data_IF_213792188721
#
_entry.id   IF_213792188721
#
_cell.length_a   1.000
_cell.length_b   1.000
_cell.length_c   1.000
_cell.angle_alpha   90.00
_cell.angle_beta   90.00
_cell.angle_gamma   90.00
#
_symmetry.space_group_name_H-M   'P 1'
#
loop_
_entity.id
_entity.type
_entity.pdbx_description
1 polymer ?
#
# COMPACT_ATOMS: atom_id res chain seq x y z
N UNK A 1 -10.22 -15.96 16.37
CA UNK A 1 -10.14 -15.29 14.51
C UNK A 1 -8.97 -13.74 15.47
N UNK A 2 -8.19 -14.45 14.43
CA UNK A 2 -6.98 -13.60 14.73
C UNK A 2 -7.22 -12.49 13.71
N UNK A 3 -6.61 -11.15 14.35
CA UNK A 3 -6.53 -10.00 13.87
C UNK A 3 -6.41 -10.21 11.87
N UNK A 4 -5.17 -10.86 11.78
CA UNK A 4 -5.12 -11.11 10.49
C UNK A 4 -6.03 -11.78 9.17
N UNK A 5 -7.04 -12.89 10.56
CA UNK A 5 -8.31 -13.23 9.66
C UNK A 5 -9.44 -12.23 9.32
N UNK A 6 -9.35 -11.35 10.23
CA UNK A 6 -10.32 -10.52 9.89
C UNK A 6 -10.09 -9.89 9.05
N UNK A 7 -8.46 -8.75 8.87
CA UNK A 7 -8.12 -7.97 7.94
C UNK A 7 -8.53 -8.57 6.25
N UNK A 8 -8.01 -10.11 6.13
CA UNK A 8 -8.75 -10.72 4.87
C UNK A 8 -9.99 -11.17 4.75
N UNK A 9 -10.98 -11.11 5.82
CA UNK A 9 -12.32 -11.59 5.39
C UNK A 9 -12.86 -10.22 5.03
N UNK A 10 -12.39 -8.86 5.43
CA UNK A 10 -13.01 -7.33 5.25
C UNK A 10 -12.76 -7.15 4.36
N UNK A 11 -11.62 -7.74 3.91
CA UNK A 11 -10.62 -7.58 2.07
C UNK A 11 -12.14 -7.75 0.57
N UNK A 12 -12.14 -9.16 1.81
CA UNK A 12 -13.04 -10.13 0.57
C UNK A 12 -14.32 -9.24 0.47
N UNK A 13 -14.69 -8.91 1.72
CA UNK A 13 -16.07 -8.52 1.42
C UNK A 13 -16.26 -7.37 0.89
N UNK A 14 -15.21 -6.32 1.04
CA UNK A 14 -14.85 -4.92 0.18
C UNK A 14 -14.99 -5.18 -1.21
N UNK A 15 -14.06 -6.24 -1.38
CA UNK A 15 -14.05 -6.43 -2.71
C UNK A 15 -15.07 -6.50 -3.71
N UNK A 16 -16.09 -7.36 -3.21
CA UNK A 16 -17.29 -7.97 -3.77
C UNK A 16 -17.69 -6.90 -4.00
N UNK A 17 -18.16 -6.27 -2.71
CA UNK A 17 -19.60 -5.52 -2.12
C UNK A 17 -19.23 -3.86 -2.68
N UNK A 18 -18.16 -3.60 -3.18
CA UNK A 18 -17.88 -2.22 -3.32
C UNK A 18 -17.06 -2.01 -4.29
N UNK A 19 -15.45 -2.73 -4.48
CA UNK A 19 -14.84 -2.61 -5.42
C UNK A 19 -15.06 -2.92 -6.77
N UNK A 20 -15.43 -4.21 -7.10
CA UNK A 20 -15.87 -4.72 -8.24
C UNK A 20 -17.15 -3.72 -8.75
N UNK A 21 -18.17 -3.95 -8.39
CA UNK A 21 -19.31 -3.16 -8.83
C UNK A 21 -19.13 -1.78 -9.71
N UNK A 22 -18.46 -0.90 -8.49
CA UNK A 22 -17.65 0.36 -8.94
C UNK A 22 -16.83 -0.13 -10.19
N UNK A 23 -15.84 -0.75 -10.18
CA UNK A 23 -14.71 -1.24 -11.48
C UNK A 23 -15.50 -1.35 -13.10
N UNK A 24 -16.74 -2.21 -12.78
CA UNK A 24 -17.71 -3.14 -13.39
C UNK A 24 -18.43 -2.01 -14.26
N UNK A 25 -18.86 -0.83 -13.01
CA UNK A 25 -19.54 0.40 -13.84
C UNK A 25 -18.40 1.45 -14.90
N UNK A 26 -17.33 0.86 -14.94
CA UNK A 26 -16.74 1.62 -15.49
C UNK A 26 -15.88 3.04 -14.85
N UNK A 27 -16.18 2.98 -13.00
CA UNK A 27 -15.53 3.88 -12.70
C UNK A 27 -14.17 3.96 -12.01
N UNK A 28 -13.00 4.65 -11.94
CA UNK A 28 -12.00 4.59 -11.80
C UNK A 28 -12.23 4.74 -9.83
N UNK A 29 -11.29 3.51 -9.33
CA UNK A 29 -11.33 3.71 -7.71
C UNK A 29 -9.69 3.58 -7.18
N UNK A 30 -10.05 4.88 -6.03
CA UNK A 30 -8.72 5.69 -5.47
C UNK A 30 -8.79 4.43 -3.72
N UNK A 31 -8.22 3.50 -3.72
CA UNK A 31 -8.06 2.94 -2.44
C UNK A 31 -7.03 3.22 -1.43
N UNK A 32 -7.57 3.97 -0.37
CA UNK A 32 -6.42 4.25 0.70
C UNK A 32 -6.07 2.90 1.70
N UNK A 33 -4.63 2.46 1.49
CA UNK A 33 -4.36 1.17 1.65
C UNK A 33 -5.21 -0.15 0.99
N UNK A 34 -4.52 -1.56 0.85
CA UNK A 34 -5.10 -2.57 0.50
C UNK A 34 -4.17 -3.37 0.89
N UNK A 35 -4.06 -4.89 0.69
CA UNK A 35 -3.15 -5.71 1.04
C UNK A 35 -1.83 -5.73 1.33
N UNK A 36 -1.20 -4.24 1.00
CA UNK A 36 0.33 -4.14 1.32
C UNK A 36 0.75 -3.71 2.37
N UNK A 37 -0.57 -3.08 3.29
CA UNK A 37 -0.49 -2.46 4.17
C UNK A 37 -0.19 -3.83 5.17
N UNK A 38 -1.10 -4.72 5.42
CA UNK A 38 -1.45 -5.94 5.98
C UNK A 38 -0.24 -6.64 5.77
N UNK A 39 0.72 -6.99 5.00
CA UNK A 39 1.75 -7.21 4.40
C UNK A 39 2.41 -6.74 5.16
N UNK A 40 2.97 -5.31 5.44
CA UNK A 40 3.87 -4.30 5.88
C UNK A 40 3.73 -4.23 7.51
N UNK A 41 2.71 -4.68 7.96
CA UNK A 41 2.63 -4.53 9.31
C UNK A 41 2.67 -5.84 10.01
N UNK A 42 2.39 -6.96 9.45
CA UNK A 42 2.17 -7.82 9.82
C UNK A 42 3.63 -9.07 9.94
N UNK A 43 4.35 -8.32 8.82
CA UNK A 43 5.73 -9.07 9.01
C UNK A 43 6.53 -8.58 10.13
N UNK A 44 6.27 -8.48 11.07
CA UNK A 44 6.72 -7.82 12.52
C UNK A 44 6.61 -9.49 13.13
N UNK A 45 5.81 -9.82 12.84
CA UNK A 45 5.09 -11.06 13.72
C UNK A 45 4.74 -12.31 13.20
N UNK A 46 4.46 -11.95 11.58
CA UNK A 46 4.47 -13.32 10.53
C UNK A 46 5.37 -13.79 9.82
N UNK A 47 5.72 -14.52 8.96
CA UNK A 47 6.28 -14.38 7.94
C UNK A 47 5.56 -14.59 6.51
N UNK A 48 6.30 -13.85 5.44
CA UNK A 48 5.60 -12.83 4.64
C UNK A 48 4.71 -13.92 3.36
N UNK A 49 5.39 -15.13 3.33
CA UNK A 49 4.94 -16.57 2.65
C UNK A 49 3.64 -16.79 3.12
N UNK A 50 3.45 -17.05 4.45
CA UNK A 50 1.70 -17.10 4.90
C UNK A 50 0.87 -15.98 5.14
N UNK A 51 1.69 -14.65 5.26
CA UNK A 51 0.85 -13.62 5.01
C UNK A 51 0.57 -13.68 3.15
N UNK A 52 0.99 -13.76 2.44
CA UNK A 52 0.56 -13.98 1.05
C UNK A 52 -0.47 -14.93 0.45
N UNK A 53 -0.08 -16.24 1.23
CA UNK A 53 -1.40 -17.44 1.32
C UNK A 53 -2.70 -17.27 1.51
N UNK A 54 -2.77 -16.08 2.71
CA UNK A 54 -4.05 -15.37 3.74
C UNK A 54 -4.68 -14.78 2.64
N UNK A 55 -3.71 -14.11 1.95
CA UNK A 55 -4.21 -12.79 1.28
C UNK A 55 -4.32 -13.51 -0.42
N UNK A 56 -4.28 -14.49 -0.58
CA UNK A 56 -4.09 -15.15 -2.22
C UNK A 56 -5.76 -15.13 -2.94
N UNK A 57 -6.48 -14.90 -2.17
CA UNK A 57 -7.50 -14.65 -3.01
C UNK A 57 -8.23 -13.23 -3.49
N UNK A 58 -7.77 -12.42 -2.03
CA UNK A 58 -7.90 -10.90 -2.73
C UNK A 58 -6.71 -10.44 -3.95
N UNK A 59 -5.71 -10.96 -4.24
CA UNK A 59 -4.60 -10.98 -4.94
C UNK A 59 -5.22 -11.40 -6.31
N UNK A 60 -5.67 -12.57 -6.34
CA UNK A 60 -5.93 -13.16 -7.38
C UNK A 60 -7.62 -12.16 -8.02
N UNK A 61 -8.23 -12.05 -7.06
CA UNK A 61 -9.54 -11.35 -7.40
C UNK A 61 -9.76 -9.97 -8.32
N UNK A 62 -9.16 -9.43 -7.60
CA UNK A 62 -8.33 -7.79 -7.66
C UNK A 62 -7.03 -7.22 -7.51
N UNK A 63 -6.08 -7.33 -8.05
CA UNK A 63 -5.11 -6.67 -8.36
C UNK A 63 -4.95 -4.99 -8.45
N UNK A 64 -4.81 -3.94 -7.70
CA UNK A 64 -4.31 -3.18 -8.24
C UNK A 64 -4.06 -2.95 -9.47
N UNK A 65 -3.91 -1.89 -10.43
CA UNK A 65 -3.55 -1.47 -11.86
C UNK A 65 -2.31 -0.40 -11.19
N UNK A 66 -2.13 0.39 -10.39
CA UNK A 66 -1.08 0.92 -9.53
C UNK A 66 -1.40 1.05 -8.20
N UNK A 67 0.00 0.79 -7.58
CA UNK A 67 0.66 0.78 -6.09
C UNK A 67 1.61 1.96 -5.80
N UNK A 68 0.68 3.38 -5.73
CA UNK A 68 1.49 4.38 -5.21
C UNK A 68 1.58 3.92 -3.85
N UNK A 69 3.59 4.31 -3.39
CA UNK A 69 3.87 4.18 -1.67
C UNK A 69 4.39 5.81 -1.93
N UNK A 70 4.03 6.27 -0.75
CA UNK A 70 4.60 7.65 -0.46
C UNK A 70 5.81 7.33 0.65
N UNK A 71 7.04 7.53 0.05
CA UNK A 71 7.87 6.49 1.22
C UNK A 71 8.55 8.13 1.54
N UNK A 72 8.06 7.89 3.52
CA UNK A 72 8.57 9.61 4.20
C UNK A 72 9.86 9.00 5.28
N UNK A 73 10.91 9.42 5.21
CA UNK A 73 11.65 9.34 6.39
C UNK A 73 10.77 9.05 8.11
N UNK A 74 10.99 7.86 8.61
CA UNK A 74 10.28 7.40 9.84
C UNK A 74 11.08 8.99 10.79
N UNK A 75 12.16 10.08 11.10
CA UNK A 75 12.42 10.77 12.12
C UNK A 75 11.52 11.81 10.97
N UNK A 76 11.06 12.44 9.88
CA UNK A 76 10.34 13.19 9.68
C UNK A 76 9.02 13.15 9.65
N UNK A 77 8.41 11.42 9.58
CA UNK A 77 7.13 10.97 10.10
C UNK A 77 6.96 11.45 11.82
N UNK A 78 7.84 10.98 12.70
CA UNK A 78 7.75 11.15 13.80
C UNK A 78 8.04 12.90 14.08
N UNK A 79 8.85 13.86 13.38
CA UNK A 79 8.70 15.05 13.65
C UNK A 79 7.15 15.90 13.00
N UNK A 80 6.27 15.55 12.20
CA UNK A 80 5.00 15.73 11.59
C UNK A 80 4.25 15.53 12.77
N UNK A 81 4.13 14.15 13.48
CA UNK A 81 3.43 13.90 14.24
C UNK A 81 3.68 14.82 15.54
N UNK A 82 4.76 14.97 15.53
CA UNK A 82 4.91 15.65 17.33
C UNK A 82 4.57 17.27 16.82
N UNK A 83 4.60 17.72 16.15
CA UNK A 83 3.85 19.09 15.68
C UNK A 83 2.42 18.98 15.91
N UNK A 84 1.33 17.91 15.36
CA UNK A 84 0.38 17.94 15.57
C UNK A 84 -0.13 17.41 17.27
N UNK A 85 0.59 17.70 18.07
CA UNK A 85 0.25 17.33 19.62
C UNK A 85 0.87 16.05 20.59
N UNK A 86 1.36 15.25 19.83
CA UNK A 86 1.75 13.64 20.38
C UNK A 86 3.35 13.98 20.52
N UNK A 87 3.57 14.29 21.84
CA UNK A 87 5.02 14.20 22.25
C UNK A 87 5.87 12.81 23.02
N UNK A 88 4.46 12.59 23.98
CA UNK A 88 4.95 11.26 24.94
C UNK A 88 5.50 10.23 24.17
N UNK A 89 5.41 9.90 23.13
CA UNK A 89 6.13 8.34 22.79
C UNK A 89 6.61 8.78 21.29
N UNK A 90 7.75 9.06 21.63
CA UNK A 90 8.36 9.22 20.05
C UNK A 90 9.39 8.06 19.88
N UNK A 91 10.06 7.85 20.37
CA UNK A 91 11.29 7.08 20.21
C UNK A 91 10.04 5.44 19.93
N UNK A 92 9.53 5.19 20.60
CA UNK A 92 8.81 3.92 20.58
C UNK A 92 8.11 3.68 18.85
N UNK A 93 7.45 4.49 18.81
CA UNK A 93 6.49 4.95 17.45
C UNK A 93 7.74 5.25 16.25
N UNK A 94 8.94 5.39 16.48
CA UNK A 94 9.75 6.09 15.34
C UNK A 94 10.54 4.39 14.58
N UNK A 95 11.26 3.82 16.26
CA UNK A 95 11.39 2.30 15.81
C UNK A 95 10.15 1.40 15.29
N UNK A 96 9.04 1.43 15.66
CA UNK A 96 8.09 0.75 15.24
C UNK A 96 7.92 1.46 13.50
N UNK A 97 7.90 2.45 12.83
CA UNK A 97 8.02 2.69 11.52
C UNK A 97 8.84 2.40 10.73
N UNK A 98 10.02 2.78 11.70
CA UNK A 98 11.08 2.32 10.51
C UNK A 98 11.77 0.47 10.24
N UNK A 99 10.52 -0.06 11.02
CA UNK A 99 10.03 -1.59 11.15
C UNK A 99 9.24 -1.89 9.86
N UNK A 100 8.22 -0.96 10.01
CA UNK A 100 6.82 -1.20 9.22
C UNK A 100 7.47 -0.28 7.93
N UNK A 101 8.40 0.29 7.39
CA UNK A 101 9.05 0.54 6.18
C UNK A 101 9.89 -0.50 5.83
N UNK A 102 10.36 -1.01 6.14
CA UNK A 102 11.64 -2.33 6.06
C UNK A 102 10.58 -3.10 5.75
N UNK A 103 9.51 -3.37 6.68
CA UNK A 103 8.57 -4.39 5.98
C UNK A 103 7.78 -3.96 4.82
N UNK A 104 7.67 -2.95 4.57
CA UNK A 104 6.77 -2.76 3.20
C UNK A 104 8.30 -2.74 2.04
N UNK A 105 9.37 -2.83 2.16
CA UNK A 105 10.49 -2.79 1.09
C UNK A 105 10.99 -3.97 1.17
N UNK A 106 10.15 -5.54 2.17
CA UNK A 106 10.41 -6.55 1.76
C UNK A 106 9.26 -6.75 0.63
N UNK A 107 8.10 -6.19 1.07
CA UNK A 107 7.05 -6.81 0.38
C UNK A 107 6.96 -6.32 -1.05
N UNK A 108 7.81 -5.10 -1.27
CA UNK A 108 7.80 -4.68 -2.65
C UNK A 108 8.97 -5.40 -3.47
N UNK A 109 10.28 -5.66 -2.72
CA UNK A 109 11.56 -6.39 -3.44
C UNK A 109 10.50 -8.03 -4.08
N UNK A 110 9.77 -8.72 -3.15
CA UNK A 110 9.09 -10.20 -3.16
C UNK A 110 8.16 -9.80 -4.33
N UNK A 111 7.20 -8.44 -4.32
CA UNK A 111 6.17 -8.52 -5.15
C UNK A 111 6.35 -7.07 -6.86
N UNK A 112 7.90 -7.05 -6.52
CA UNK A 112 8.24 -5.92 -7.92
C UNK A 112 7.96 -6.64 -9.62
N UNK A 113 7.99 -7.70 -9.35
CA UNK A 113 7.34 -8.52 -10.89
C UNK A 113 6.11 -9.26 -11.21
N UNK A 114 5.04 -8.62 -9.96
CA UNK A 114 3.81 -9.31 -10.21
C UNK A 114 2.94 -8.08 -10.01
N UNK A 115 3.69 -7.04 -9.61
CA UNK A 115 2.28 -5.63 -9.16
C UNK A 115 3.47 -4.43 -9.30
N UNK A 116 2.93 -3.54 -9.85
CA UNK A 116 2.90 -2.61 -10.30
C UNK A 116 3.35 -1.30 -9.37
N UNK A 117 4.42 -1.08 -8.32
CA UNK A 117 4.63 0.05 -7.48
C UNK A 117 5.76 0.82 -7.84
N UNK A 118 4.99 1.90 -7.69
CA UNK A 118 5.08 3.36 -7.49
C UNK A 118 5.37 4.04 -6.35
N UNK A 119 6.97 3.92 -6.42
CA UNK A 119 7.73 4.84 -5.12
C UNK A 119 7.88 6.24 -5.28
N UNK A 120 7.08 6.81 -4.01
CA UNK A 120 7.13 8.23 -4.51
C UNK A 120 7.66 8.81 -3.23
N UNK A 121 8.90 10.11 -3.41
CA UNK A 121 9.62 10.95 -2.20
C UNK A 121 8.14 11.58 -1.81
N UNK A 122 7.87 10.96 -0.43
CA UNK A 122 6.91 12.31 0.57
C UNK A 122 7.75 13.06 1.19
N UNK A 123 9.02 13.71 1.32
CA UNK A 123 9.20 14.84 1.54
C UNK A 123 8.86 16.08 1.09
N UNK A 124 9.17 17.19 2.00
CA UNK A 124 8.55 18.11 1.47
C UNK A 124 7.49 18.43 2.02
N UNK A 125 6.64 19.68 1.28
CA UNK A 125 4.83 19.80 1.24
C UNK A 125 4.47 19.12 0.55
N UNK A 126 2.48 19.26 0.44
CA UNK A 126 1.75 18.76 -0.04
C UNK A 126 1.96 18.66 -1.44
N UNK A 127 1.88 20.19 -1.54
CA UNK A 127 2.10 19.98 -3.55
C UNK A 127 2.84 19.87 -3.96
N UNK A 128 4.10 19.22 -3.03
CA UNK A 128 5.07 19.23 -4.17
C UNK A 128 4.95 17.67 -4.10
N UNK A 129 4.79 16.87 -3.19
CA UNK A 129 3.99 15.08 -3.03
C UNK A 129 3.24 15.17 -3.92
N UNK A 130 2.30 16.09 -4.37
CA UNK A 130 1.19 15.43 -5.18
C UNK A 130 1.67 15.69 -6.96
N UNK A 131 2.59 16.68 -6.99
CA UNK A 131 3.01 16.92 -8.08
C UNK A 131 4.01 15.62 -8.45
N UNK A 132 4.67 14.63 -7.55
CA UNK A 132 5.20 13.74 -7.80
C UNK A 132 4.42 12.35 -7.78
N UNK A 133 3.53 12.60 -7.03
CA UNK A 133 2.74 11.48 -7.19
C UNK A 133 2.16 11.45 -8.65
N UNK A 134 1.59 12.51 -9.28
CA UNK A 134 1.07 13.08 -10.42
C UNK A 134 1.91 12.50 -11.48
N UNK A 135 3.25 12.99 -11.51
CA UNK A 135 4.25 12.54 -12.50
C UNK A 135 4.49 11.06 -12.49
N UNK A 136 4.43 10.62 -11.15
CA UNK A 136 4.85 9.02 -11.51
C UNK A 136 3.34 8.30 -12.28
N UNK A 137 2.08 8.78 -12.02
CA UNK A 137 1.34 8.19 -12.53
C UNK A 137 0.80 8.30 -13.94
N UNK A 138 1.16 9.68 -14.26
CA UNK A 138 1.42 10.07 -15.62
C UNK A 138 2.69 9.48 -16.69
N UNK A 139 3.51 8.92 -15.78
CA UNK A 139 4.39 8.15 -16.49
C UNK A 139 4.07 6.50 -16.69
N UNK A 140 3.01 5.88 -15.74
CA UNK A 140 2.35 4.58 -15.81
C UNK A 140 1.72 4.38 -16.60
N UNK A 141 0.75 5.56 -17.12
CA UNK A 141 -0.06 5.65 -18.33
C UNK A 141 0.06 5.58 -19.39
N UNK A 142 1.54 6.40 -19.75
CA UNK A 142 1.69 6.70 -20.89
C UNK A 142 2.76 5.67 -21.38
N UNK A 143 3.45 4.75 -20.49
CA UNK A 143 4.21 3.38 -20.62
C UNK A 143 3.56 2.34 -20.93
N UNK A 144 1.84 2.37 -21.69
CA UNK A 144 1.50 1.07 -21.90
C UNK A 144 1.40 0.10 -21.24
N UNK A 145 1.32 0.03 -19.91
CA UNK A 145 2.00 -1.13 -18.86
C UNK A 145 0.05 -1.67 -19.18
N UNK A 146 -0.81 -0.83 -19.01
CA UNK A 146 -2.44 -1.25 -18.85
C UNK A 146 -2.46 -2.24 -19.88
N UNK A 147 -1.94 -2.54 -21.01
CA UNK A 147 -2.43 -3.28 -21.99
C UNK A 147 -2.18 -5.02 -21.79
N UNK A 148 -1.21 -5.04 -20.87
CA UNK A 148 -1.27 -6.35 -20.41
C UNK A 148 -1.79 -7.45 -19.55
N UNK A 149 -2.63 -6.38 -18.84
CA UNK A 149 -2.94 -6.87 -17.29
C UNK A 149 -4.85 -6.98 -17.77
N UNK A 150 -5.18 -6.72 -18.91
CA UNK A 150 -6.93 -6.74 -19.11
C UNK A 150 -7.38 -7.87 -20.09
N UNK A 151 -6.45 -9.06 -19.97
CA UNK A 151 -7.13 -10.77 -20.28
C UNK A 151 -7.43 -11.61 -18.81
N UNK A 152 -8.63 -11.89 -19.24
CA UNK A 152 -9.13 -12.87 -18.55
C UNK A 152 -8.35 -14.21 -17.91
#
# INVERSE_FOLDING_TARGET
>A
MCIRDRYAADRVEHIAKDLLPRLESGQTVLCDRYYFSNFAYQTLTSDLEDLLRYNAFARRTLRPDAVVFVDVDPEECARRRAHRGGAAEFYEKTELARQIRTGYQQVFDRLKTEEHILIVDGSGGPDQVEARIWSALQGYFESGVNEEITQP
#
